data_IF_700967041166
#
_entry.id   IF_700967041166
#
_cell.length_a   1.000
_cell.length_b   1.000
_cell.length_c   1.000
_cell.angle_alpha   90.00
_cell.angle_beta   90.00
_cell.angle_gamma   90.00
#
_symmetry.space_group_name_H-M   'P 1'
#
loop_
_entity.id
_entity.type
_entity.pdbx_description
1 polymer ?
#
# COMPACT_ATOMS: atom_id res chain seq x y z
N UNK A 1 -23.26 3.96 6.49
CA UNK A 1 -22.33 5.37 5.93
C UNK A 1 -21.83 5.90 6.68
N UNK A 2 -22.40 7.17 8.15
CA UNK A 2 -22.35 7.87 8.40
C UNK A 2 -21.17 7.61 9.52
N UNK A 3 -21.67 6.18 10.20
CA UNK A 3 -20.99 6.01 11.76
C UNK A 3 -19.07 5.23 10.79
N UNK A 4 -18.74 5.34 9.46
CA UNK A 4 -17.62 5.02 8.70
C UNK A 4 -17.00 6.19 8.24
N UNK A 5 -17.84 7.11 7.81
CA UNK A 5 -17.04 8.57 7.53
C UNK A 5 -16.90 9.52 8.98
N UNK A 6 -17.66 8.69 9.81
CA UNK A 6 -17.25 9.78 11.18
C UNK A 6 -15.67 8.93 11.90
N UNK A 7 -15.66 7.53 11.64
CA UNK A 7 -14.28 7.30 11.64
C UNK A 7 -13.19 7.84 11.20
N UNK A 8 -13.13 7.35 9.88
CA UNK A 8 -12.77 8.50 8.82
C UNK A 8 -12.23 9.48 9.68
N UNK A 9 -12.65 10.36 9.60
CA UNK A 9 -12.38 11.57 9.77
C UNK A 9 -11.45 11.95 11.00
N UNK A 10 -12.18 10.87 12.25
CA UNK A 10 -11.89 11.18 13.40
C UNK A 10 -9.61 10.77 13.01
N UNK A 11 -10.15 9.30 12.59
CA UNK A 11 -8.22 8.71 12.39
C UNK A 11 -7.62 9.88 11.72
N UNK A 12 -8.21 10.21 10.61
CA UNK A 12 -7.53 11.13 9.83
C UNK A 12 -6.93 12.31 10.04
N UNK A 13 -7.95 12.85 11.30
CA UNK A 13 -7.38 13.87 12.02
C UNK A 13 -6.20 13.58 13.08
N UNK A 14 -6.45 12.63 13.75
CA UNK A 14 -5.44 11.88 14.37
C UNK A 14 -4.16 11.53 13.85
N UNK A 15 -3.92 11.23 12.44
CA UNK A 15 -2.50 11.26 11.62
C UNK A 15 -2.31 12.45 11.96
N UNK A 16 -2.90 13.99 11.39
CA UNK A 16 -1.98 14.74 11.15
C UNK A 16 -2.00 15.43 12.44
N UNK A 17 -2.55 15.44 13.84
CA UNK A 17 -2.37 15.61 15.00
C UNK A 17 -0.63 15.74 15.93
N UNK A 18 0.11 13.73 15.25
CA UNK A 18 0.69 13.22 15.84
C UNK A 18 2.31 13.53 14.53
N UNK A 19 3.53 13.99 15.26
CA UNK A 19 4.46 14.49 14.60
C UNK A 19 5.08 13.35 13.58
N UNK A 20 4.56 12.17 14.18
CA UNK A 20 4.76 11.13 13.53
C UNK A 20 4.29 10.91 11.98
N UNK A 21 3.45 11.28 11.16
CA UNK A 21 2.41 11.52 10.15
C UNK A 21 3.90 12.29 9.32
N UNK A 22 4.35 13.34 10.00
CA UNK A 22 5.14 14.58 9.15
C UNK A 22 6.51 14.07 8.84
N UNK A 23 7.17 12.93 9.83
CA UNK A 23 8.49 12.48 9.60
C UNK A 23 8.11 11.14 9.02
N UNK A 24 7.04 10.73 8.28
CA UNK A 24 6.55 9.74 7.53
C UNK A 24 6.76 10.43 6.20
N UNK A 25 5.97 11.37 6.22
CA UNK A 25 5.80 11.86 4.74
C UNK A 25 7.42 12.79 4.60
N UNK A 26 8.23 13.47 5.23
CA UNK A 26 9.25 13.74 5.01
C UNK A 26 10.03 12.31 4.29
N UNK A 27 10.38 11.75 5.42
CA UNK A 27 11.44 9.94 4.63
C UNK A 27 10.58 9.65 3.60
N UNK A 28 9.28 9.53 2.98
CA UNK A 28 8.64 9.45 1.80
C UNK A 28 9.16 9.97 0.73
N UNK A 29 9.12 11.54 0.95
CA UNK A 29 9.75 12.22 0.17
C UNK A 29 11.22 12.71 -0.40
N UNK A 30 11.70 12.30 0.85
CA UNK A 30 13.24 12.11 0.76
C UNK A 30 13.99 11.07 -0.08
N UNK A 31 13.50 9.75 0.13
CA UNK A 31 13.70 8.57 0.41
C UNK A 31 13.45 8.29 -1.63
N UNK A 32 12.05 8.72 -1.78
CA UNK A 32 11.68 9.06 -3.20
C UNK A 32 12.55 9.95 -4.18
N UNK A 33 12.72 10.93 -3.62
CA UNK A 33 13.93 11.78 -4.42
C UNK A 33 15.38 11.32 -4.11
N UNK A 34 16.08 10.65 -3.30
CA UNK A 34 17.46 10.33 -3.39
C UNK A 34 16.88 8.81 -4.25
N UNK A 35 16.15 8.09 -4.21
CA UNK A 35 16.23 6.98 -5.21
C UNK A 35 16.21 7.23 -6.53
N UNK A 36 15.16 8.09 -6.86
CA UNK A 36 14.82 8.54 -8.21
C UNK A 36 15.90 9.33 -8.84
N UNK A 37 16.56 10.31 -8.27
CA UNK A 37 17.72 11.68 -8.84
C UNK A 37 18.68 10.88 -8.59
N UNK A 38 18.98 9.96 -7.72
CA UNK A 38 20.40 9.55 -7.38
C UNK A 38 20.97 8.18 -7.99
N UNK A 39 19.90 6.85 -7.66
CA UNK A 39 19.85 5.69 -7.57
C UNK A 39 19.28 5.27 -9.06
N UNK A 40 18.07 5.97 -9.56
CA UNK A 40 17.77 5.88 -10.59
C UNK A 40 17.53 6.34 -12.24
N UNK A 41 19.35 7.54 -11.95
CA UNK A 41 20.06 7.99 -13.21
C UNK A 41 19.02 9.22 -13.34
N UNK A 42 17.87 9.66 -13.12
CA UNK A 42 16.90 10.64 -14.05
C UNK A 42 17.36 11.79 -14.61
N UNK A 43 18.39 11.92 -14.17
CA UNK A 43 19.31 13.42 -15.57
C UNK A 43 19.79 12.57 -16.40
N UNK A 44 20.80 11.50 -15.96
CA UNK A 44 21.61 11.00 -16.81
C UNK A 44 20.75 9.83 -17.65
N UNK A 45 19.72 9.70 -18.05
CA UNK A 45 19.00 9.00 -19.16
C UNK A 45 18.58 10.03 -20.16
N UNK A 46 18.78 11.54 -19.61
CA UNK A 46 18.26 12.29 -20.87
C UNK A 46 16.44 11.82 -21.66
N UNK A 47 15.91 11.58 -20.60
CA UNK A 47 14.30 10.94 -21.03
C UNK A 47 13.86 11.52 -20.44
N UNK A 48 12.65 12.39 -20.10
CA UNK A 48 11.74 13.35 -20.13
C UNK A 48 10.80 12.06 -19.66
N UNK A 49 10.93 11.18 -18.57
CA UNK A 49 9.54 10.13 -17.53
C UNK A 49 10.17 10.14 -16.55
N UNK A 50 9.21 9.34 -15.71
CA UNK A 50 9.09 9.46 -14.35
C UNK A 50 9.16 7.47 -14.23
N UNK A 51 9.69 7.08 -15.23
CA UNK A 51 9.60 5.56 -15.05
C UNK A 51 10.93 5.28 -13.85
N UNK A 52 11.99 6.01 -13.46
CA UNK A 52 12.96 5.88 -12.30
C UNK A 52 12.24 5.81 -11.13
N UNK A 53 11.19 7.58 -10.71
CA UNK A 53 10.21 7.17 -9.64
C UNK A 53 9.30 6.27 -9.29
N UNK A 54 8.77 5.51 -10.32
CA UNK A 54 7.78 5.12 -9.98
C UNK A 54 8.34 3.34 -9.82
N UNK A 55 9.82 3.20 -11.02
CA UNK A 55 10.32 1.79 -10.07
C UNK A 55 10.54 1.33 -8.86
N UNK A 56 11.29 2.54 -7.82
CA UNK A 56 11.08 2.30 -6.74
C UNK A 56 9.67 1.87 -5.61
N UNK A 57 8.39 2.59 -5.91
CA UNK A 57 7.58 2.76 -5.20
C UNK A 57 7.43 1.22 -4.26
N UNK A 58 7.34 -0.11 -5.40
CA UNK A 58 7.17 -1.19 -4.63
C UNK A 58 8.02 -1.26 -3.30
N UNK A 59 8.92 -1.53 -3.75
CA UNK A 59 10.13 -1.22 -2.08
C UNK A 59 10.24 -0.52 -1.28
N UNK A 60 9.94 0.66 -1.78
CA UNK A 60 9.12 2.02 -0.78
C UNK A 60 8.19 1.83 -0.07
N UNK A 61 7.33 0.86 -0.57
CA UNK A 61 5.91 0.97 0.13
C UNK A 61 6.11 -0.30 1.04
N UNK A 62 7.04 -1.53 0.54
CA UNK A 62 7.24 -2.22 1.51
C UNK A 62 7.57 -2.45 2.93
N UNK A 63 8.50 -0.93 3.08
CA UNK A 63 8.68 -0.55 4.55
C UNK A 63 7.63 0.33 5.30
N UNK A 64 7.11 1.18 4.55
CA UNK A 64 6.46 2.59 4.42
C UNK A 64 5.61 2.23 4.64
N UNK A 65 4.60 1.49 4.16
CA UNK A 65 3.25 1.07 4.01
C UNK A 65 2.95 0.43 5.52
N UNK A 66 3.54 -0.75 5.74
CA UNK A 66 3.72 -1.58 6.87
C UNK A 66 4.02 -0.80 8.03
N UNK A 67 4.66 0.18 8.37
CA UNK A 67 4.93 1.20 9.51
C UNK A 67 3.42 1.93 9.56
N UNK A 68 2.76 2.20 8.59
CA UNK A 68 1.73 3.02 9.00
C UNK A 68 0.64 1.69 9.57
N UNK A 69 0.47 0.50 8.71
CA UNK A 69 -0.76 0.08 8.87
C UNK A 69 -0.88 -1.07 10.03
N UNK A 70 0.60 -1.24 10.85
CA UNK A 70 1.31 -2.10 12.30
C UNK A 70 0.11 -1.10 13.25
N UNK A 71 -0.31 -0.12 13.44
CA UNK A 71 -0.46 0.96 14.46
C UNK A 71 -2.02 0.78 14.41
N UNK A 72 -3.01 0.31 13.46
CA UNK A 72 -4.15 0.09 13.32
C UNK A 72 -5.22 -0.74 13.92
N UNK A 73 -4.37 -1.64 14.71
CA UNK A 73 -4.97 -2.65 15.64
C UNK A 73 -4.20 -3.04 16.88
N UNK A 74 -3.17 -3.11 16.53
CA UNK A 74 -2.12 -3.33 17.11
C UNK A 74 -2.13 -2.52 18.70
N UNK A 75 -1.76 -1.27 18.37
CA UNK A 75 -1.90 0.06 19.28
C UNK A 75 -3.27 -0.31 20.12
N UNK A 76 -4.56 -0.14 19.71
CA UNK A 76 -5.32 -0.30 20.33
C UNK A 76 -5.78 -1.44 20.63
N UNK A 77 -5.38 -2.82 20.68
CA UNK A 77 -5.17 -3.64 21.27
C UNK A 77 -3.89 -3.67 22.85
N UNK A 78 -3.08 -2.79 22.47
CA UNK A 78 -1.83 -3.01 23.36
C UNK A 78 -2.64 -1.85 24.45
N UNK A 79 -2.71 -0.99 24.39
CA UNK A 79 -3.78 -0.15 25.00
C UNK A 79 -5.35 -0.52 26.28
N UNK A 80 -5.83 -1.35 25.53
CA UNK A 80 -6.99 -1.82 25.54
C UNK A 80 -8.11 -1.11 24.90
N UNK A 81 -7.73 0.17 24.14
CA UNK A 81 -9.04 0.86 23.74
C UNK A 81 -9.77 -0.38 22.62
N UNK A 82 -9.31 -1.40 22.03
CA UNK A 82 -10.39 -1.94 21.39
C UNK A 82 -11.49 -2.34 21.98
N UNK A 83 -11.68 -3.10 22.67
CA UNK A 83 -12.95 -2.72 23.83
C UNK A 83 -14.20 -1.74 23.58
N UNK A 84 -13.40 -0.67 24.34
CA UNK A 84 -14.29 0.50 23.93
C UNK A 84 -14.91 0.68 22.28
N UNK A 85 -14.24 0.77 21.42
CA UNK A 85 -14.40 0.88 20.01
C UNK A 85 -15.48 -0.40 19.99
N UNK A 86 -14.80 -1.16 20.22
CA UNK A 86 -15.88 -2.54 20.26
C UNK A 86 -17.34 -2.45 20.62
N UNK A 87 -17.64 -1.56 21.75
CA UNK A 87 -18.77 -1.37 22.67
C UNK A 87 -19.62 -0.03 21.97
N UNK A 88 -19.40 0.67 21.14
CA UNK A 88 -19.47 1.84 20.30
C UNK A 88 -20.62 0.81 19.31
N UNK A 89 -21.87 1.32 19.02
CA UNK A 89 -23.34 1.04 18.46
C UNK A 89 -22.72 1.58 16.51
N UNK A 90 -21.63 0.50 16.38
CA UNK A 90 -20.81 0.38 14.72
C UNK A 90 -20.85 -1.34 14.74
N UNK A 91 -20.45 -1.35 13.24
CA UNK A 91 -20.58 -2.55 13.10
C UNK A 91 -18.61 -2.86 12.52
N UNK A 92 -18.23 -4.23 12.93
CA UNK A 92 -16.90 -4.14 13.25
C UNK A 92 -16.20 -3.95 11.99
N UNK A 93 -16.86 -4.35 10.62
CA UNK A 93 -16.94 -3.46 9.31
C UNK A 93 -16.48 -2.45 8.83
N UNK A 94 -17.79 -1.75 9.54
CA UNK A 94 -17.91 -0.60 9.57
C UNK A 94 -16.19 0.38 10.44
N UNK A 95 -15.48 0.06 11.49
CA UNK A 95 -14.50 0.33 11.94
C UNK A 95 -13.41 0.22 11.12
N UNK A 96 -13.14 -1.48 10.78
CA UNK A 96 -12.18 -1.85 9.52
C UNK A 96 -12.20 -0.46 8.48
N UNK A 97 -13.12 -0.71 7.98
CA UNK A 97 -13.24 0.36 6.40
C UNK A 97 -12.89 1.42 6.93
N UNK A 98 -13.86 2.34 7.65
CA UNK A 98 -13.23 3.51 8.50
C UNK A 98 -11.66 4.21 8.80
N UNK A 99 -11.07 3.04 9.41
CA UNK A 99 -9.41 3.12 9.59
C UNK A 99 -8.76 2.65 8.53
N UNK A 100 -9.24 1.29 7.32
CA UNK A 100 -8.33 1.39 6.30
C UNK A 100 -8.71 2.53 5.63
N UNK A 101 -9.25 3.12 5.25
CA UNK A 101 -9.70 4.70 4.17
C UNK A 101 -9.23 5.61 4.93
N UNK A 102 -8.98 5.56 6.36
CA UNK A 102 -8.06 6.80 6.74
C UNK A 102 -6.53 6.44 6.56
N UNK A 103 -5.93 5.50 6.42
CA UNK A 103 -4.43 4.95 6.25
C UNK A 103 -4.12 5.71 4.85
N UNK A 104 -5.25 4.52 3.90
CA UNK A 104 -4.94 5.23 2.73
C UNK A 104 -5.39 6.59 2.05
N UNK A 105 -6.10 7.15 2.38
CA UNK A 105 -6.30 8.41 1.75
C UNK A 105 -4.63 9.45 2.88
N UNK A 106 -4.12 8.95 3.92
CA UNK A 106 -2.78 9.68 4.39
C UNK A 106 -1.97 9.03 3.61
N UNK A 107 -1.57 7.89 2.98
CA UNK A 107 -0.77 7.56 1.66
C UNK A 107 -1.15 7.96 1.01
N UNK A 108 -2.33 8.38 0.05
CA UNK A 108 -2.51 9.12 -1.23
C UNK A 108 -2.22 10.59 -0.98
N UNK A 109 -1.93 11.66 0.42
CA UNK A 109 -2.16 12.52 0.77
C UNK A 109 0.05 12.50 0.62
N UNK A 110 0.76 12.00 1.07
CA UNK A 110 2.14 11.81 1.12
C UNK A 110 2.21 11.17 -0.34
N UNK A 111 1.79 10.21 -1.23
CA UNK A 111 1.98 10.63 -2.51
C UNK A 111 1.66 11.48 -3.27
N UNK A 112 -0.09 12.25 -3.12
CA UNK A 112 0.19 13.35 -4.20
C UNK A 112 1.03 14.84 -3.29
N UNK A 113 1.86 14.39 -2.20
CA UNK A 113 3.51 15.65 -2.29
C UNK A 113 4.03 15.41 -2.79
N UNK A 114 4.43 14.24 -3.86
CA UNK A 114 5.63 13.95 -4.59
C UNK A 114 5.29 15.15 -5.95
N UNK A 115 4.18 15.51 -6.23
CA UNK A 115 3.75 16.32 -7.27
C UNK A 115 4.97 17.58 -7.87
N UNK A 116 5.37 17.98 -7.09
CA UNK A 116 6.31 18.48 -7.52
C UNK A 116 7.33 17.38 -8.70
N UNK A 117 7.57 16.50 -8.62
CA UNK A 117 8.25 15.78 -9.79
C UNK A 117 7.63 15.90 -11.09
N UNK A 118 6.78 15.53 -10.82
CA UNK A 118 5.69 15.62 -12.09
C UNK A 118 5.60 17.08 -12.54
N UNK A 119 5.50 18.28 -12.37
CA UNK A 119 5.84 19.71 -12.82
C UNK A 119 7.35 19.46 -13.18
N UNK A 120 8.48 19.09 -12.61
CA UNK A 120 9.18 19.27 -12.66
C UNK A 120 9.97 18.50 -14.26
N UNK A 121 9.39 17.18 -14.32
CA UNK A 121 9.31 16.66 -15.65
C UNK A 121 8.82 17.31 -17.08
N UNK A 122 7.93 17.93 -16.61
CA UNK A 122 7.37 18.74 -17.89
C UNK A 122 7.52 19.95 -17.82
N UNK A 123 8.56 20.03 -17.02
CA UNK A 123 9.27 21.47 -17.34
C UNK A 123 10.41 21.28 -17.82
N UNK A 124 11.20 19.78 -17.79
CA UNK A 124 12.36 19.40 -18.15
C UNK A 124 12.31 18.85 -19.96
N UNK A 125 10.93 18.67 -20.50
CA UNK A 125 10.72 17.49 -21.73
C UNK A 125 9.29 17.82 -21.95
N UNK A 126 8.87 17.23 -22.91
CA UNK A 126 7.52 17.01 -22.62
C UNK A 126 7.22 15.19 -22.54
N UNK A 127 7.20 14.89 -21.25
CA UNK A 127 6.32 13.54 -21.22
C UNK A 127 5.11 13.38 -21.40
N UNK A 128 5.07 11.65 -21.60
CA UNK A 128 3.37 11.23 -21.72
C UNK A 128 2.35 11.58 -19.84
N UNK A 129 1.64 12.49 -20.26
CA UNK A 129 1.52 12.71 -18.70
C UNK A 129 -0.30 11.83 -18.64
N UNK A 130 -0.15 10.81 -19.95
CA UNK A 130 -1.18 9.91 -19.43
C UNK A 130 -0.86 8.56 -19.04
N UNK A 131 0.58 8.18 -18.88
CA UNK A 131 1.37 7.31 -18.80
C UNK A 131 1.64 7.92 -16.91
N UNK A 132 2.20 8.81 -16.72
CA UNK A 132 2.06 9.54 -15.30
C UNK A 132 1.18 9.53 -14.28
N UNK A 133 0.37 9.88 -14.84
CA UNK A 133 -1.80 10.05 -14.18
C UNK A 133 -1.87 8.22 -13.81
N UNK A 134 -1.66 7.50 -14.63
CA UNK A 134 -1.67 5.95 -15.00
C UNK A 134 -1.14 5.70 -13.63
N UNK A 135 0.02 5.75 -13.41
CA UNK A 135 0.95 4.99 -12.64
C UNK A 135 1.16 5.68 -11.40
N UNK A 136 0.45 6.80 -11.22
CA UNK A 136 0.10 7.56 -9.67
C UNK A 136 -0.95 6.45 -9.44
N UNK A 137 -2.05 6.42 -10.13
CA UNK A 137 -3.25 5.83 -9.55
C UNK A 137 -3.07 4.42 -9.28
N UNK A 138 -2.23 3.57 -10.15
CA UNK A 138 -1.20 2.49 -9.75
C UNK A 138 -0.92 2.64 -8.58
N UNK A 139 0.09 2.95 -8.34
CA UNK A 139 0.87 3.16 -7.32
C UNK A 139 0.02 3.26 -5.60
N UNK A 140 -1.30 4.03 -6.01
CA UNK A 140 -2.21 4.73 -4.83
C UNK A 140 -3.05 3.28 -4.51
N UNK A 141 -3.50 2.29 -5.81
CA UNK A 141 -3.86 0.68 -5.20
C UNK A 141 -3.34 -0.02 -4.78
N UNK A 142 -1.77 -0.12 -5.45
CA UNK A 142 -0.40 -0.49 -4.55
C UNK A 142 -0.56 -0.34 -3.29
N UNK A 143 -0.55 0.49 -2.95
CA UNK A 143 -0.34 1.04 -1.74
C UNK A 143 -2.19 0.61 -1.07
N UNK A 144 -3.00 0.52 -1.16
CA UNK A 144 -3.98 0.24 -0.92
C UNK A 144 -4.07 -1.35 -0.70
N UNK A 145 -3.44 -2.42 -1.60
CA UNK A 145 -3.01 -3.61 -1.38
C UNK A 145 -1.94 -3.94 0.19
N UNK A 146 -1.40 -3.11 -0.07
CA UNK A 146 -0.41 -3.18 0.95
C UNK A 146 -0.68 -2.90 2.48
N UNK A 147 -1.16 -1.83 2.49
CA UNK A 147 -2.54 -1.34 3.93
C UNK A 147 -3.43 -2.69 4.17
N UNK A 148 -4.09 -3.09 3.34
CA UNK A 148 -5.07 -4.14 3.76
C UNK A 148 -4.50 -5.39 4.29
N UNK A 149 -3.46 -5.81 3.60
CA UNK A 149 -3.03 -7.03 4.05
C UNK A 149 -2.17 -6.35 6.05
N UNK A 150 -1.34 -5.46 5.75
CA UNK A 150 -0.73 -4.94 6.60
C UNK A 150 -1.96 -4.90 7.84
N UNK A 151 -3.10 -4.43 7.78
CA UNK A 151 -4.29 -4.26 8.34
C UNK A 151 -4.67 -5.60 9.16
N UNK A 152 -4.63 -6.02 8.14
CA UNK A 152 -4.91 -7.80 8.49
C UNK A 152 -4.52 -8.28 9.89
N UNK A 153 -3.24 -7.98 9.84
CA UNK A 153 -2.20 -8.84 10.71
C UNK A 153 -1.78 -8.06 11.70
N UNK A 154 -1.95 -6.62 11.53
CA UNK A 154 -1.78 -5.79 12.53
C UNK A 154 -2.91 -6.37 14.06
N UNK A 155 -4.28 -6.86 13.64
CA UNK A 155 -5.37 -7.77 13.91
C UNK A 155 -5.12 -8.36 14.80
N UNK A 156 -4.28 -9.53 14.19
CA UNK A 156 -3.79 -11.06 14.47
C UNK A 156 -3.06 -10.40 16.14
N UNK A 157 -2.35 -9.49 16.44
CA UNK A 157 -1.40 -9.23 17.03
C UNK A 157 -1.55 -7.76 18.21
N UNK A 158 -0.73 -7.87 19.43
CA UNK A 158 -0.88 -7.14 20.39
C UNK A 158 0.30 -5.94 20.23
N UNK A 159 1.54 -6.47 19.57
CA UNK A 159 2.90 -6.32 18.86
C UNK A 159 3.19 -5.39 17.76
N UNK A 160 2.98 -4.23 17.97
CA UNK A 160 3.46 -3.59 15.97
C UNK A 160 4.52 -3.74 16.38
N UNK A 161 5.64 -3.86 16.31
CA UNK A 161 6.88 -4.67 16.13
C UNK A 161 6.50 -6.11 15.57
N UNK A 162 5.92 -6.89 15.81
CA UNK A 162 5.16 -8.28 15.36
C UNK A 162 4.69 -7.80 14.16
N UNK A 163 3.47 -7.49 13.95
CA UNK A 163 2.33 -6.63 13.21
C UNK A 163 3.40 -6.19 12.07
N UNK A 164 4.52 -5.22 12.20
CA UNK A 164 5.34 -4.42 11.46
C UNK A 164 6.17 -5.52 10.49
N UNK A 165 6.79 -6.08 10.86
CA UNK A 165 7.89 -7.44 10.71
C UNK A 165 7.09 -8.77 9.75
N UNK A 166 6.24 -9.14 10.32
CA UNK A 166 5.06 -10.20 9.53
C UNK A 166 4.52 -9.40 8.31
N UNK A 167 4.10 -7.96 8.30
CA UNK A 167 3.69 -7.32 7.17
C UNK A 167 4.02 -7.40 6.22
N UNK A 168 5.62 -7.06 6.49
CA UNK A 168 6.64 -6.90 5.58
C UNK A 168 6.90 -8.12 4.71
N UNK A 169 6.89 -9.34 5.72
CA UNK A 169 6.93 -10.35 4.76
C UNK A 169 6.12 -11.30 4.10
N UNK A 170 4.57 -10.59 4.50
CA UNK A 170 2.98 -10.81 3.74
C UNK A 170 3.41 -9.93 2.23
N UNK A 171 3.64 -8.83 2.31
CA UNK A 171 4.16 -8.15 1.52
C UNK A 171 4.67 -8.55 0.11
N UNK A 172 6.42 -8.80 0.66
CA UNK A 172 7.23 -9.47 0.07
C UNK A 172 7.06 -10.90 -0.94
N UNK A 173 5.96 -11.48 0.10
CA UNK A 173 5.43 -12.58 -0.90
C UNK A 173 4.77 -12.24 -2.21
N UNK A 174 3.90 -11.31 -2.29
CA UNK A 174 3.19 -10.55 -3.66
C UNK A 174 4.28 -10.00 -4.37
N UNK A 175 5.24 -9.33 -3.92
CA UNK A 175 6.28 -8.80 -4.77
C UNK A 175 7.02 -9.99 -5.22
N UNK A 176 7.66 -10.95 -4.52
CA UNK A 176 8.57 -11.71 -5.13
C UNK A 176 7.86 -12.77 -6.24
N UNK A 177 6.57 -13.42 -5.80
CA UNK A 177 5.76 -14.01 -7.35
C UNK A 177 5.74 -13.33 -8.33
N UNK A 178 6.84 -11.71 -8.79
CA UNK A 178 6.57 -11.58 -10.40
C UNK A 178 7.94 -11.66 -10.58
N UNK A 179 8.63 -12.17 -9.60
CA UNK A 179 9.99 -11.83 -10.26
C UNK A 179 10.69 -12.86 -11.14
N UNK A 180 11.75 -12.73 -12.33
CA UNK A 180 11.97 -13.36 -13.07
C UNK A 180 12.45 -14.61 -12.61
N UNK A 181 13.59 -14.67 -11.45
CA UNK A 181 14.20 -15.75 -10.50
C UNK A 181 13.91 -16.00 -9.75
N UNK A 182 12.31 -15.84 -9.11
CA UNK A 182 11.39 -16.81 -8.54
C UNK A 182 10.58 -17.98 -9.78
N UNK A 183 10.14 -16.91 -11.04
CA UNK A 183 9.42 -17.41 -11.95
C UNK A 183 10.02 -18.80 -12.56
N UNK A 184 11.50 -18.59 -12.82
CA UNK A 184 12.63 -19.26 -13.60
C UNK A 184 12.31 -20.74 -12.82
N UNK A 185 12.54 -20.68 -11.36
CA UNK A 185 12.89 -21.54 -9.91
C UNK A 185 11.28 -22.73 -10.39
N UNK A 186 10.76 -22.33 -10.53
CA UNK A 186 9.38 -23.25 -11.50
C UNK A 186 9.45 -23.54 -12.53
N UNK A 187 9.86 -22.97 -13.58
CA UNK A 187 9.95 -23.23 -14.98
C UNK A 187 10.73 -24.80 -15.32
N UNK A 188 11.85 -25.39 -14.30
CA UNK A 188 12.37 -26.58 -14.02
C UNK A 188 11.50 -27.61 -13.90
N UNK A 189 9.97 -27.62 -13.04
CA UNK A 189 9.07 -28.57 -12.68
C UNK A 189 7.90 -28.44 -13.19
N UNK A 190 7.28 -27.23 -12.36
CA UNK A 190 6.42 -26.66 -12.47
C UNK A 190 5.23 -26.81 -14.00
N UNK A 191 4.19 -27.20 -14.22
CA UNK A 191 3.17 -26.52 -15.03
C UNK A 191 2.63 -24.92 -15.53
N UNK A 192 3.04 -24.32 -16.75
CA UNK A 192 2.95 -23.48 -17.57
C UNK A 192 1.76 -22.54 -16.71
N UNK A 193 1.11 -23.06 -16.49
CA UNK A 193 -0.52 -22.86 -15.64
C UNK A 193 0.06 -22.38 -13.84
N UNK A 194 0.82 -23.47 -13.29
CA UNK A 194 1.11 -22.93 -12.11
C UNK A 194 2.08 -21.54 -11.91
N UNK A 195 2.83 -21.61 -13.15
CA UNK A 195 3.62 -20.22 -13.26
C UNK A 195 3.03 -18.86 -13.58
N UNK A 196 2.05 -18.98 -14.31
CA UNK A 196 0.78 -17.70 -14.54
C UNK A 196 -0.11 -17.68 -13.47
N UNK A 197 -0.05 -18.69 -12.70
CA UNK A 197 -1.11 -18.25 -11.35
C UNK A 197 -0.31 -17.45 -10.83
N UNK A 198 1.25 -18.33 -10.25
CA UNK A 198 1.93 -17.57 -9.20
C UNK A 198 1.85 -15.72 -10.09
N UNK A 199 2.32 -15.80 -11.06
CA UNK A 199 2.81 -14.07 -11.46
C UNK A 199 1.45 -13.85 -11.51
N UNK A 200 0.60 -14.30 -11.84
CA UNK A 200 -1.21 -13.44 -11.65
C UNK A 200 -1.12 -12.54 -9.72
N UNK A 201 -0.41 -13.26 -9.08
CA UNK A 201 -0.64 -12.97 -7.82
C UNK A 201 0.51 -11.66 -7.49
N UNK A 202 1.34 -11.35 -8.28
CA UNK A 202 2.45 -9.88 -8.02
C UNK A 202 1.77 -8.58 -8.29
N UNK A 203 2.16 -7.97 -6.79
CA UNK A 203 1.90 -6.24 -7.14
C UNK A 203 2.81 -6.15 -8.47
N UNK A 204 3.93 -6.67 -8.72
CA UNK A 204 5.16 -6.04 -9.56
C UNK A 204 4.62 -6.13 -11.05
N UNK A 205 3.81 -7.15 -11.51
CA UNK A 205 3.22 -7.41 -12.71
C UNK A 205 1.96 -6.68 -12.76
N UNK A 206 0.97 -6.51 -12.05
CA UNK A 206 0.23 -5.68 -12.28
C UNK A 206 0.35 -4.08 -12.52
N UNK A 207 1.40 -3.74 -11.26
CA UNK A 207 2.05 -2.15 -11.24
C UNK A 207 2.56 -1.66 -12.61
N UNK A 208 3.68 -2.77 -12.82
CA UNK A 208 3.87 -2.81 -14.30
C UNK A 208 3.41 -2.06 -15.32
N UNK A 209 2.24 -3.22 -15.69
CA UNK A 209 1.05 -2.60 -16.30
C UNK A 209 0.94 -1.54 -16.53
N UNK A 210 0.02 -1.07 -15.38
CA UNK A 210 -0.50 0.25 -15.29
C UNK A 210 0.73 1.29 -15.31
N UNK A 211 1.61 1.36 -14.79
CA UNK A 211 2.52 2.63 -15.09
C UNK A 211 3.94 2.61 -16.37
N UNK A 212 3.09 1.54 -17.24
CA UNK A 212 3.22 2.00 -18.70
C UNK A 212 1.65 2.37 -19.27
N UNK A 213 1.15 3.32 -18.88
CA UNK A 213 -0.14 4.39 -19.45
C UNK A 213 -1.36 3.26 -19.31
N UNK A 214 -1.11 1.51 -19.46
CA UNK A 214 -2.38 0.88 -19.23
C UNK A 214 -3.18 0.39 -18.02
N UNK A 215 -3.81 0.99 -18.40
CA UNK A 215 -5.26 1.06 -16.93
C UNK A 215 -6.16 -0.45 -17.40
N UNK A 216 -5.73 -1.41 -17.30
CA UNK A 216 -6.63 -2.63 -17.53
C UNK A 216 -7.03 -2.97 -16.22
N UNK A 217 -8.96 -3.35 -16.63
CA UNK A 217 -9.83 -3.55 -16.14
C UNK A 217 -9.35 -4.68 -14.65
N UNK A 218 -8.35 -5.82 -15.66
CA UNK A 218 -7.73 -7.10 -15.06
C UNK A 218 -6.86 -6.20 -13.50
N UNK A 219 -6.28 -5.66 -14.20
CA UNK A 219 -4.93 -5.13 -12.63
C UNK A 219 -6.29 -4.34 -11.37
N UNK A 220 -7.45 -3.47 -11.85
CA UNK A 220 -8.06 -3.04 -10.67
C UNK A 220 -8.64 -3.78 -10.31
N UNK A 221 -9.12 -4.94 -10.92
CA UNK A 221 -9.79 -5.98 -9.67
C UNK A 221 -9.00 -6.93 -9.04
N UNK A 222 -7.81 -6.97 -9.46
CA UNK A 222 -6.76 -7.86 -8.68
C UNK A 222 -6.79 -7.04 -7.26
N UNK A 223 -6.29 -5.46 -7.66
CA UNK A 223 -5.96 -5.05 -6.25
C UNK A 223 -7.17 -5.02 -5.44
N UNK A 224 -8.63 -4.47 -6.13
CA UNK A 224 -9.80 -4.32 -5.42
C UNK A 224 -10.12 -5.75 -4.86
N UNK A 225 -9.94 -6.72 -5.52
CA UNK A 225 -10.75 -8.29 -4.83
C UNK A 225 -9.60 -8.49 -3.98
N UNK A 226 -7.95 -8.11 -3.57
CA UNK A 226 -6.84 -8.34 -2.75
C UNK A 226 -7.52 -7.61 -1.25
N UNK A 227 -7.85 -6.39 -1.71
CA UNK A 227 -7.87 -5.15 -0.73
C UNK A 227 -9.19 -5.53 -0.03
N UNK A 228 -10.63 -6.09 -0.85
CA UNK A 228 -11.78 -6.55 -0.25
C UNK A 228 -11.37 -8.22 0.47
N UNK A 229 -10.51 -9.13 0.29
CA UNK A 229 -10.39 -10.44 0.67
C UNK A 229 -9.57 -9.91 2.07
N UNK A 230 -8.37 -9.44 2.14
CA UNK A 230 -7.78 -8.90 3.29
C UNK A 230 -8.65 -7.83 4.42
N UNK A 231 -9.43 -6.72 3.68
CA UNK A 231 -10.48 -6.32 5.08
C UNK A 231 -11.50 -7.40 5.17
N UNK A 232 -12.66 -8.05 4.68
CA UNK A 232 -13.52 -9.48 4.60
C UNK A 232 -12.08 -9.82 6.29
N UNK A 233 -11.32 -10.39 6.12
CA UNK A 233 -10.23 -11.67 6.55
C UNK A 233 -10.27 -10.45 7.99
N UNK A 234 -9.57 -9.28 8.14
CA UNK A 234 -9.23 -8.68 9.05
C UNK A 234 -11.16 -8.05 10.14
N UNK A 235 -12.00 -8.42 9.02
CA UNK A 235 -13.41 -8.15 10.14
C UNK A 235 -13.82 -9.50 10.87
N UNK A 236 -13.87 -10.67 10.28
CA UNK A 236 -13.56 -11.89 11.04
C UNK A 236 -12.62 -12.29 12.18
N UNK A 237 -11.23 -11.94 12.09
CA UNK A 237 -10.65 -11.73 12.77
C UNK A 237 -11.07 -11.16 14.33
N UNK A 238 -11.49 -9.67 13.99
CA UNK A 238 -11.97 -9.07 15.06
C UNK A 238 -13.22 -9.56 15.45
N UNK A 239 -14.30 -9.94 14.91
CA UNK A 239 -15.13 -10.37 15.47
C UNK A 239 -15.17 -12.06 16.57
N UNK A 240 -14.26 -12.63 15.73
CA UNK A 240 -13.71 -14.07 16.53
C UNK A 240 -13.65 -13.52 17.65
N UNK A 241 -12.60 -12.52 17.87
CA UNK A 241 -11.98 -11.93 18.48
C UNK A 241 -13.00 -10.96 20.11
N UNK A 242 -14.05 -10.75 19.54
CA UNK A 242 -14.92 -10.38 20.68
C UNK A 242 -15.59 -11.06 21.73
N UNK A 243 -15.41 -12.81 21.02
CA UNK A 243 -16.07 -13.72 21.96
C UNK A 243 -15.08 -14.35 23.30
N UNK A 244 -13.61 -13.79 23.12
CA UNK A 244 -13.00 -13.85 24.04
C UNK A 244 -12.62 -13.32 25.23
#
# INVERSE_FOLDING_TARGET
MKSTTTILKRELRGYFTTPVAYIFIVIFLLLTGILTFYMGGFFEREQADLAPFFFFHPWLYLILVPAISMRLWAEERKTGTIELLLTLPISTGQAVLGKFLAAWAFTGVALAATFPIWITVNFLGDPDNGVIFAAYVGSLLMAGGYLAIGSCISAMTNNQVIAFIVSIVGCLVFILAGLPAVLDFFTGWAPQAVIDTVSSFSFMTHFNSISKGVIDLRDVIFYGSLIGCFLLANTLILDAKKGE
#
